data_IF_624622770151
#
_entry.id   IF_624622770151
#
_cell.length_a   1.000
_cell.length_b   1.000
_cell.length_c   1.000
_cell.angle_alpha   90.00
_cell.angle_beta   90.00
_cell.angle_gamma   90.00
#
_symmetry.space_group_name_H-M   'P 1'
#
loop_
_entity.id
_entity.type
_entity.pdbx_description
1 polymer ?
#
# COMPACT_ATOMS: atom_id res chain seq x y z
N UNK A 1 -11.25 -7.02 9.84
CA UNK A 1 -11.06 -5.60 8.56
C UNK A 1 -10.56 -6.19 7.14
N UNK A 2 -9.19 -6.69 7.29
CA UNK A 2 -8.73 -7.40 6.08
C UNK A 2 -9.73 -8.34 5.54
N UNK A 3 -10.95 -8.81 6.15
CA UNK A 3 -11.82 -9.26 5.05
C UNK A 3 -12.67 -9.56 4.36
N UNK A 4 -13.05 -7.75 4.48
CA UNK A 4 -13.61 -7.05 3.12
C UNK A 4 -12.63 -6.75 2.27
N UNK A 5 -11.15 -6.49 2.62
CA UNK A 5 -10.18 -6.69 1.54
C UNK A 5 -10.32 -7.76 0.26
N UNK A 6 -10.77 -8.60 0.58
CA UNK A 6 -10.45 -10.15 -0.20
C UNK A 6 -11.55 -10.17 -1.24
N UNK A 7 -12.33 -9.64 -1.48
CA UNK A 7 -13.61 -9.32 -2.54
C UNK A 7 -12.73 -10.05 -3.54
N UNK A 8 -12.95 -10.92 -4.39
CA UNK A 8 -12.32 -10.82 -6.06
C UNK A 8 -10.68 -11.67 -6.08
N UNK A 9 -10.07 -11.59 -4.41
CA UNK A 9 -9.55 -12.80 -3.75
C UNK A 9 -9.25 -14.14 -4.31
N UNK A 10 -8.34 -14.98 -4.48
CA UNK A 10 -8.30 -16.32 -4.52
C UNK A 10 -8.01 -16.74 -3.12
N UNK A 11 -8.79 -17.53 -2.38
CA UNK A 11 -9.04 -17.83 -1.16
C UNK A 11 -8.52 -19.86 -0.93
N UNK A 12 -7.60 -19.61 -0.34
CA UNK A 12 -7.44 -21.53 -0.01
C UNK A 12 -7.53 -22.09 1.25
N UNK A 13 -8.23 -23.18 0.63
CA UNK A 13 -8.58 -24.30 1.70
C UNK A 13 -7.41 -25.27 2.58
N UNK A 14 -7.11 -25.00 4.16
CA UNK A 14 -6.21 -25.62 4.23
C UNK A 14 -7.08 -27.56 4.86
N UNK A 15 -6.41 -28.54 4.60
CA UNK A 15 -7.01 -29.51 5.39
C UNK A 15 -6.35 -29.60 7.20
N UNK A 16 -7.53 -29.61 7.50
CA UNK A 16 -7.46 -29.90 8.97
C UNK A 16 -5.94 -30.03 9.65
N UNK A 17 -5.51 -28.96 10.53
CA UNK A 17 -4.31 -28.89 10.95
C UNK A 17 -2.91 -29.38 10.76
N UNK A 18 -2.95 -29.42 9.40
CA UNK A 18 -1.45 -29.78 8.95
C UNK A 18 -0.91 -29.05 7.49
N UNK A 19 -1.51 -27.56 7.77
CA UNK A 19 -0.77 -26.67 6.60
C UNK A 19 -0.84 -26.89 5.21
N UNK A 20 -1.30 -27.97 4.89
CA UNK A 20 -1.20 -28.61 3.75
C UNK A 20 -2.55 -28.07 2.99
N UNK A 21 -2.16 -27.53 1.50
CA UNK A 21 -3.35 -27.09 0.83
C UNK A 21 -3.99 -28.18 -0.02
N UNK A 22 -5.85 -27.99 0.72
CA UNK A 22 -6.68 -29.01 -0.08
C UNK A 22 -7.82 -28.38 -1.02
N UNK A 23 -7.51 -27.07 -1.17
CA UNK A 23 -8.35 -26.47 -2.52
C UNK A 23 -8.16 -24.88 -2.66
N UNK A 24 -8.66 -24.57 -3.21
CA UNK A 24 -8.29 -22.64 -3.97
C UNK A 24 -9.59 -22.36 -4.70
N UNK A 25 -10.22 -21.78 -4.25
CA UNK A 25 -11.28 -20.94 -4.87
C UNK A 25 -11.26 -19.60 -4.98
N UNK A 26 -12.02 -18.66 -5.84
CA UNK A 26 -12.80 -17.94 -5.81
C UNK A 26 -13.80 -16.92 -4.84
N UNK A 27 -13.40 -15.72 -4.08
CA UNK A 27 -14.56 -15.35 -3.34
C UNK A 27 -13.97 -14.89 -2.07
N UNK A 28 -15.22 -14.48 -0.90
CA UNK A 28 -15.16 -14.50 0.78
C UNK A 28 -16.05 -15.17 1.17
N UNK A 29 -15.69 -16.07 2.04
CA UNK A 29 -16.25 -16.52 3.22
C UNK A 29 -15.97 -16.10 4.36
N UNK A 30 -16.02 -16.17 5.82
CA UNK A 30 -15.65 -15.42 6.54
C UNK A 30 -15.05 -16.75 7.20
N UNK A 31 -13.58 -16.55 7.89
CA UNK A 31 -13.14 -17.58 8.60
C UNK A 31 -11.99 -17.91 7.44
N UNK A 32 -12.05 -17.70 6.54
CA UNK A 32 -10.90 -18.50 5.34
C UNK A 32 -9.66 -17.63 5.15
N UNK A 33 -8.48 -18.82 4.78
CA UNK A 33 -7.42 -17.83 4.71
C UNK A 33 -7.03 -17.04 3.11
N UNK A 34 -6.60 -15.59 2.88
CA UNK A 34 -6.25 -15.35 1.84
C UNK A 34 -4.78 -15.74 0.99
N UNK A 35 -4.80 -16.00 0.08
CA UNK A 35 -3.07 -15.62 -0.42
C UNK A 35 -2.46 -14.68 -0.85
N UNK A 36 -1.22 -14.58 -0.15
CA UNK A 36 -0.88 -13.38 -0.01
C UNK A 36 0.22 -13.19 -1.50
N UNK A 37 -0.22 -14.15 -2.16
CA UNK A 37 0.70 -14.25 -3.82
C UNK A 37 2.39 -14.38 -3.22
N UNK A 38 2.58 -14.81 -1.64
CA UNK A 38 3.47 -15.30 -1.69
C UNK A 38 4.28 -16.53 -1.89
N UNK A 39 5.45 -17.20 -2.23
CA UNK A 39 5.62 -18.54 -2.55
C UNK A 39 6.80 -19.28 -2.49
N UNK A 40 7.34 -19.85 -1.93
CA UNK A 40 8.69 -20.29 -2.13
C UNK A 40 8.74 -21.77 -3.06
N UNK A 41 9.56 -21.70 -3.96
CA UNK A 41 8.90 -23.04 -4.73
C UNK A 41 10.75 -23.51 -5.46
N UNK A 42 10.94 -25.27 -5.42
CA UNK A 42 12.35 -25.34 -5.39
C UNK A 42 12.07 -25.24 -6.81
N UNK A 43 13.55 -24.56 -7.49
CA UNK A 43 14.61 -25.05 -8.72
C UNK A 43 13.35 -25.93 -9.32
N UNK A 44 13.86 -26.98 -9.29
CA UNK A 44 13.60 -28.48 -9.68
C UNK A 44 12.11 -28.49 -10.40
N UNK A 45 10.92 -28.56 -9.65
CA UNK A 45 10.12 -28.10 -9.83
C UNK A 45 9.09 -27.13 -10.24
N UNK A 46 10.12 -26.41 -10.45
CA UNK A 46 9.54 -24.97 -11.55
C UNK A 46 10.12 -24.93 -12.58
N UNK A 47 10.81 -25.45 -13.30
CA UNK A 47 11.59 -26.64 -14.34
C UNK A 47 10.59 -27.57 -14.60
N UNK A 48 10.02 -28.73 -14.08
CA UNK A 48 9.27 -29.50 -14.45
C UNK A 48 8.14 -28.44 -14.75
N UNK A 49 7.73 -27.93 -13.89
CA UNK A 49 6.36 -27.17 -14.37
C UNK A 49 6.45 -26.29 -15.62
N UNK A 50 7.50 -25.45 -15.89
CA UNK A 50 7.31 -25.37 -17.41
C UNK A 50 7.38 -26.50 -18.28
N UNK A 51 8.01 -27.27 -18.25
CA UNK A 51 8.29 -28.37 -19.36
C UNK A 51 6.39 -29.15 -19.17
N UNK A 52 5.79 -29.06 -18.21
CA UNK A 52 4.47 -29.76 -18.20
C UNK A 52 3.17 -28.79 -18.81
N UNK A 53 3.72 -27.44 -18.70
CA UNK A 53 2.87 -26.29 -19.43
C UNK A 53 2.92 -26.02 -20.82
N UNK A 54 4.50 -26.23 -21.22
CA UNK A 54 5.09 -26.23 -22.62
C UNK A 54 3.84 -25.70 -23.41
N UNK A 55 3.40 -26.80 -23.57
CA UNK A 55 2.12 -27.13 -25.02
C UNK A 55 1.15 -25.61 -24.65
N UNK A 56 0.72 -25.19 -23.74
CA UNK A 56 -0.10 -23.99 -23.46
C UNK A 56 0.81 -22.79 -24.07
N UNK A 57 1.96 -22.70 -23.76
CA UNK A 57 2.72 -21.33 -23.98
C UNK A 57 2.11 -20.13 -23.07
N UNK A 58 1.81 -21.06 -21.72
CA UNK A 58 1.40 -20.23 -20.46
C UNK A 58 1.63 -20.78 -19.49
N UNK A 59 2.44 -19.92 -18.56
CA UNK A 59 2.19 -20.86 -17.09
C UNK A 59 2.03 -19.29 -15.66
N UNK A 60 0.79 -19.48 -15.38
CA UNK A 60 0.84 -18.93 -13.97
C UNK A 60 0.84 -19.97 -13.00
N UNK A 61 1.77 -19.65 -12.05
CA UNK A 61 2.07 -20.97 -11.01
C UNK A 61 0.57 -21.00 -9.76
N UNK A 62 -0.26 -19.85 -9.56
CA UNK A 62 -1.41 -19.68 -9.05
C UNK A 62 -2.36 -21.00 -9.43
N UNK A 63 -3.05 -20.82 -10.59
CA UNK A 63 -3.71 -21.68 -11.42
C UNK A 63 -3.14 -22.85 -11.39
N UNK A 64 -1.91 -23.05 -11.57
CA UNK A 64 -1.28 -24.59 -12.04
C UNK A 64 -0.81 -25.08 -10.35
N UNK A 65 -0.97 -24.10 -9.28
CA UNK A 65 -1.46 -24.99 -8.02
C UNK A 65 -2.69 -25.62 -8.01
N UNK A 66 -3.74 -24.82 -8.25
CA UNK A 66 -4.59 -24.83 -7.54
C UNK A 66 -5.13 -26.02 -8.93
N UNK A 67 -5.24 -25.97 -10.05
CA UNK A 67 -5.73 -27.30 -11.03
C UNK A 67 -4.89 -28.65 -10.14
N UNK A 68 -3.88 -28.74 -9.90
CA UNK A 68 -2.91 -29.82 -9.96
C UNK A 68 -2.00 -30.19 -8.77
N UNK A 69 -2.62 -29.44 -7.54
CA UNK A 69 -2.19 -29.56 -6.12
C UNK A 69 -2.11 -31.07 -5.59
N UNK A 70 -2.82 -31.95 -5.82
CA UNK A 70 -2.73 -33.49 -6.54
C UNK A 70 -1.25 -34.00 -6.70
N UNK A 71 -0.34 -33.31 -8.05
CA UNK A 71 0.63 -33.67 -8.08
C UNK A 71 2.03 -32.81 -7.60
N UNK A 72 0.96 -31.80 -6.87
CA UNK A 72 2.46 -30.68 -6.24
C UNK A 72 2.31 -30.56 -4.88
N UNK A 73 3.08 -30.96 -3.96
CA UNK A 73 3.09 -31.08 -2.25
C UNK A 73 3.29 -29.49 -2.00
N UNK A 74 1.85 -28.63 -2.12
CA UNK A 74 1.95 -27.61 -1.58
C UNK A 74 1.69 -27.87 0.20
N UNK A 75 3.12 -26.82 0.72
CA UNK A 75 2.25 -26.58 2.31
C UNK A 75 2.05 -25.27 2.04
N UNK A 76 1.32 -24.77 2.61
CA UNK A 76 1.23 -23.19 3.76
C UNK A 76 1.67 -23.05 4.95
N UNK A 77 1.84 -21.63 5.41
CA UNK A 77 2.53 -20.73 6.26
C UNK A 77 1.64 -19.83 6.59
N UNK A 78 1.15 -20.29 7.47
CA UNK A 78 0.12 -18.59 7.82
C UNK A 78 0.97 -17.84 8.60
N UNK A 79 0.65 -16.57 7.91
CA UNK A 79 0.91 -14.97 8.12
C UNK A 79 0.38 -14.29 9.09
N UNK A 80 0.67 -14.12 10.31
CA UNK A 80 0.00 -13.72 11.03
C UNK A 80 0.17 -11.96 11.51
N UNK A 81 1.39 -11.51 10.68
CA UNK A 81 1.51 -10.48 11.30
C UNK A 81 0.40 -9.05 10.10
N UNK A 82 0.83 -7.95 10.28
CA UNK A 82 0.11 -6.42 9.30
C UNK A 82 0.01 -6.97 7.76
N UNK A 83 -0.99 -7.49 7.27
CA UNK A 83 -1.19 -7.57 5.55
C UNK A 83 -2.01 -6.34 4.96
N UNK A 84 -1.99 -5.84 4.41
CA UNK A 84 -2.56 -4.36 3.98
C UNK A 84 -2.54 -4.61 2.13
N UNK A 85 -3.60 -5.43 1.52
CA UNK A 85 -3.81 -5.66 0.33
C UNK A 85 -4.14 -4.29 -0.93
N UNK A 86 -3.73 -3.91 -1.61
CA UNK A 86 -3.87 -2.99 -2.34
C UNK A 86 -4.42 -3.09 -3.71
N UNK A 87 -5.70 -3.14 -3.92
CA UNK A 87 -6.87 -3.28 -5.26
C UNK A 87 -7.22 -2.23 -6.02
N UNK A 88 -6.98 -1.34 -5.03
CA UNK A 88 -8.07 0.23 -5.05
C UNK A 88 -7.67 1.15 -4.63
N UNK A 89 -8.03 2.73 -5.06
CA UNK A 89 -7.20 3.77 -4.18
C UNK A 89 -8.02 3.87 -3.20
N UNK A 90 -8.69 3.31 -2.89
CA UNK A 90 -9.34 3.56 -1.63
C UNK A 90 -8.26 2.74 -0.45
N UNK A 91 -7.82 1.21 -1.37
CA UNK A 91 -7.27 0.14 -0.25
C UNK A 91 -5.66 1.15 0.10
N UNK A 92 -5.32 1.45 -0.76
CA UNK A 92 -3.90 2.48 -1.25
C UNK A 92 -4.14 3.61 -0.24
N UNK A 93 -5.39 4.18 -0.15
CA UNK A 93 -5.19 5.33 0.76
C UNK A 93 -5.24 5.16 2.63
N UNK A 94 -6.29 3.80 2.70
CA UNK A 94 -6.12 2.90 3.60
C UNK A 94 -4.77 2.66 4.32
N UNK A 95 -4.50 1.72 3.79
CA UNK A 95 -3.09 1.61 3.98
C UNK A 95 -1.64 2.21 4.26
N UNK A 96 -1.76 3.65 3.63
CA UNK A 96 -0.98 4.50 3.66
C UNK A 96 -1.36 5.24 4.85
N UNK A 97 -2.89 5.31 5.31
CA UNK A 97 -2.87 6.16 7.16
C UNK A 97 -2.89 5.38 7.69
N UNK A 98 -2.91 4.10 7.99
CA UNK A 98 -2.91 3.23 8.98
C UNK A 98 -1.34 3.02 9.43
N UNK A 99 -0.30 4.10 8.39
CA UNK A 99 1.21 3.77 8.90
C UNK A 99 1.21 5.06 9.80
N UNK A 100 0.44 5.99 10.18
CA UNK A 100 0.12 6.86 11.10
C UNK A 100 0.06 6.59 12.40
N UNK A 101 -0.50 5.13 12.61
CA UNK A 101 -0.06 4.04 13.88
C UNK A 101 0.84 3.70 14.41
N UNK A 102 1.22 3.74 15.10
CA UNK A 102 3.12 3.08 15.44
C UNK A 102 3.34 1.86 15.53
N UNK A 103 2.44 1.26 15.92
CA UNK A 103 1.57 -0.22 16.19
C UNK A 103 1.81 -0.97 15.02
N UNK A 104 1.19 -0.37 13.95
CA UNK A 104 1.23 -0.97 12.25
C UNK A 104 2.65 -0.86 12.04
N UNK A 105 3.24 0.61 12.34
CA UNK A 105 4.76 1.08 11.86
C UNK A 105 5.97 -0.66 12.49
N UNK A 106 5.82 -0.62 13.59
CA UNK A 106 6.39 -1.14 14.49
C UNK A 106 6.27 -2.85 14.10
N UNK A 107 4.86 -3.48 13.59
CA UNK A 107 4.70 -4.73 12.96
C UNK A 107 5.26 -4.84 11.35
N UNK A 108 5.61 -3.71 10.90
CA UNK A 108 5.89 -3.78 9.57
C UNK A 108 7.38 -3.46 9.34
N UNK A 109 8.00 -2.90 10.29
CA UNK A 109 9.11 -2.51 10.22
C UNK A 109 9.83 -2.33 11.07
N UNK A 110 10.27 -3.87 11.98
CA UNK A 110 10.44 -3.88 12.87
C UNK A 110 11.97 -4.07 13.21
N UNK A 111 12.83 -3.42 13.97
CA UNK A 111 14.45 -3.44 13.79
C UNK A 111 15.41 -4.54 13.53
N UNK A 112 14.52 -5.75 13.43
CA UNK A 112 15.48 -6.95 13.35
C UNK A 112 15.15 -7.47 11.43
N UNK A 113 14.36 -6.44 10.78
CA UNK A 113 13.96 -6.97 9.60
C UNK A 113 14.14 -5.86 8.56
N UNK A 114 14.86 -4.93 9.17
CA UNK A 114 14.79 -3.52 8.16
C UNK A 114 14.81 -3.62 6.80
N UNK A 115 13.93 -2.87 6.28
CA UNK A 115 13.69 -2.37 5.07
C UNK A 115 14.95 -1.72 4.31
N UNK A 116 15.48 -2.36 3.10
CA UNK A 116 17.20 -1.61 2.31
C UNK A 116 15.77 -0.69 1.91
N UNK A 117 16.26 0.47 1.59
CA UNK A 117 15.70 1.67 0.70
C UNK A 117 16.91 2.17 -0.12
N UNK A 118 17.02 3.17 -1.34
CA UNK A 118 17.58 3.94 -1.72
C UNK A 118 18.13 5.28 -0.91
N UNK A 119 18.86 4.90 0.03
CA UNK A 119 19.42 6.60 0.53
C UNK A 119 19.47 7.80 -0.46
N UNK A 120 18.74 8.65 0.27
CA UNK A 120 18.73 9.72 -0.74
C UNK A 120 18.90 10.85 0.14
N UNK A 121 20.20 12.09 -0.33
CA UNK A 121 20.85 12.84 0.72
C UNK A 121 19.79 14.52 0.43
N UNK A 122 18.71 14.37 0.77
CA UNK A 122 18.32 15.57 0.86
C UNK A 122 18.00 16.32 2.63
N UNK A 123 17.66 17.81 2.72
CA UNK A 123 17.66 18.03 4.09
C UNK A 123 16.57 17.34 4.95
N UNK A 124 16.50 17.73 5.93
CA UNK A 124 15.59 17.42 6.81
C UNK A 124 14.41 17.88 6.75
N UNK A 125 13.37 18.22 6.75
CA UNK A 125 11.65 18.66 7.01
C UNK A 125 12.13 19.99 7.34
N UNK A 126 11.54 20.77 7.01
CA UNK A 126 11.52 22.26 8.20
C UNK A 126 10.22 22.69 8.44
N UNK A 127 9.70 23.11 9.47
CA UNK A 127 8.99 23.37 10.13
C UNK A 127 8.64 24.85 10.02
N UNK A 128 8.22 26.10 9.56
CA UNK A 128 8.41 27.50 9.46
C UNK A 128 7.42 28.33 10.31
N UNK A 129 8.00 29.12 10.65
CA UNK A 129 7.24 29.86 12.43
C UNK A 129 5.51 30.12 11.48
N UNK A 130 4.67 29.61 13.00
CA UNK A 130 3.04 29.78 12.13
C UNK A 130 2.63 28.82 11.83
N UNK A 131 3.36 27.65 11.12
CA UNK A 131 3.02 26.06 10.63
C UNK A 131 2.21 25.79 11.83
N UNK A 132 1.33 24.14 11.69
CA UNK A 132 1.42 23.37 12.92
C UNK A 132 1.30 22.11 12.02
N UNK A 133 2.74 20.92 11.97
CA UNK A 133 1.92 19.67 12.28
C UNK A 133 1.80 18.83 13.44
N UNK A 134 0.57 18.07 13.08
CA UNK A 134 -0.03 17.33 13.96
C UNK A 134 -0.04 15.86 13.28
N UNK A 135 -0.17 14.62 13.98
CA UNK A 135 -0.31 13.09 13.78
C UNK A 135 0.06 13.07 12.19
N UNK A 136 1.00 13.19 11.95
CA UNK A 136 1.83 13.55 10.18
C UNK A 136 2.90 12.87 10.04
N UNK A 137 2.98 11.95 8.73
CA UNK A 137 4.64 12.29 8.75
C UNK A 137 5.21 12.96 7.51
N UNK A 138 6.50 13.25 8.08
CA UNK A 138 6.54 14.24 6.79
C UNK A 138 8.15 13.91 6.95
N UNK A 139 8.22 13.94 5.36
CA UNK A 139 9.83 13.46 4.45
C UNK A 139 10.21 14.44 4.42
N UNK A 140 11.93 14.20 4.25
CA UNK A 140 13.25 15.06 4.13
C UNK A 140 12.46 15.94 2.98
N UNK A 141 13.53 17.19 2.61
CA UNK A 141 13.16 18.52 1.80
C UNK A 141 12.05 18.87 2.10
N UNK A 142 11.09 18.68 2.78
CA UNK A 142 9.55 19.36 2.78
C UNK A 142 9.80 20.80 3.85
N UNK A 143 8.97 21.56 3.22
CA UNK A 143 9.07 23.04 3.53
C UNK A 143 7.40 23.52 4.36
N UNK A 144 6.82 23.11 5.31
CA UNK A 144 5.47 23.54 5.82
C UNK A 144 5.91 24.91 6.42
N UNK A 145 4.77 25.63 5.78
CA UNK A 145 4.37 27.30 6.52
C UNK A 145 2.63 27.17 6.35
N UNK A 146 2.42 26.11 5.87
CA UNK A 146 0.77 26.10 6.56
C UNK A 146 0.47 25.52 7.43
N UNK A 147 -1.25 24.66 7.39
CA UNK A 147 -1.51 23.63 8.50
C UNK A 147 -1.66 22.27 7.92
N UNK A 148 -1.27 21.11 8.70
CA UNK A 148 -0.85 20.03 8.24
C UNK A 148 -1.42 18.97 9.14
N UNK A 149 -1.94 18.22 9.13
CA UNK A 149 -2.77 16.80 10.28
C UNK A 149 -3.23 15.74 9.32
N UNK A 150 -3.55 14.52 10.06
CA UNK A 150 -3.31 13.18 9.68
C UNK A 150 -3.05 12.63 8.51
N UNK A 151 -1.80 13.49 8.29
CA UNK A 151 -1.49 13.47 6.61
C UNK A 151 -0.20 12.82 6.38
N UNK A 152 0.15 12.11 5.23
CA UNK A 152 1.66 11.62 4.90
C UNK A 152 1.67 12.77 3.80
N UNK A 153 3.19 13.13 4.04
CA UNK A 153 3.61 14.19 3.00
C UNK A 153 5.05 13.62 2.46
N UNK A 154 5.53 13.03 1.22
CA UNK A 154 6.54 12.64 0.32
C UNK A 154 7.76 13.49 0.16
N UNK A 155 8.56 13.60 -0.02
CA UNK A 155 9.72 14.15 -0.38
C UNK A 155 9.50 15.77 -1.40
N UNK A 156 10.34 16.68 -0.38
CA UNK A 156 10.17 18.09 -1.44
C UNK A 156 8.78 18.37 -1.19
N UNK A 157 8.00 17.95 -0.22
CA UNK A 157 6.73 19.08 -0.41
C UNK A 157 6.76 20.44 0.09
N UNK A 158 6.12 21.49 -0.33
CA UNK A 158 6.17 22.89 0.20
C UNK A 158 4.37 22.89 0.08
N UNK A 159 4.40 23.15 1.52
CA UNK A 159 2.50 23.49 1.96
C UNK A 159 2.81 25.22 1.90
N UNK A 160 2.66 25.84 1.09
CA UNK A 160 2.78 27.48 1.02
C UNK A 160 1.78 28.23 3.16
N UNK A 161 2.16 29.43 3.12
CA UNK A 161 1.02 29.91 4.23
C UNK A 161 -0.49 30.10 3.59
N UNK A 162 -1.36 29.73 5.02
CA UNK A 162 -2.70 29.80 4.91
C UNK A 162 -3.24 27.92 4.09
N UNK A 163 -2.16 27.78 3.36
CA UNK A 163 -2.48 26.54 3.03
C UNK A 163 -2.97 25.35 4.28
N UNK A 164 -4.05 24.16 3.78
CA UNK A 164 -3.98 23.21 5.04
C UNK A 164 -4.52 22.04 4.08
N UNK A 165 -3.61 20.93 4.61
CA UNK A 165 -3.79 19.68 4.30
C UNK A 165 -4.43 18.49 5.29
N UNK A 166 -5.47 18.22 5.01
CA UNK A 166 -6.11 17.06 6.13
C UNK A 166 -6.25 15.67 5.33
N UNK A 167 -5.94 14.56 6.38
CA UNK A 167 -6.21 13.31 6.02
C UNK A 167 -6.02 13.21 4.61
N UNK A 168 -4.90 13.05 4.35
CA UNK A 168 -4.07 13.41 2.92
C UNK A 168 -2.89 12.42 2.63
N UNK A 169 -2.40 12.29 1.58
CA UNK A 169 -1.04 11.56 0.47
C UNK A 169 -0.78 12.60 -0.33
N UNK A 170 -0.03 13.44 0.10
CA UNK A 170 0.61 14.29 -0.69
C UNK A 170 2.21 13.78 -1.02
N UNK A 171 2.11 13.35 -2.45
CA UNK A 171 3.30 12.68 -3.03
C UNK A 171 4.82 13.59 -3.03
N UNK A 172 5.77 12.99 -3.68
CA UNK A 172 6.70 13.74 -3.98
C UNK A 172 6.91 15.18 -4.43
N UNK A 173 7.47 16.07 -4.44
CA UNK A 173 7.24 17.33 -5.16
C UNK A 173 6.20 18.45 -5.73
N UNK A 174 5.47 17.68 -5.06
CA UNK A 174 4.33 18.66 -4.62
C UNK A 174 4.44 19.79 -3.89
N UNK A 175 3.53 20.85 -4.63
CA UNK A 175 3.32 22.17 -4.29
C UNK A 175 1.85 22.39 -3.91
N UNK A 176 1.49 23.20 -2.44
CA UNK A 176 0.29 23.43 -2.18
C UNK A 176 0.54 24.85 -1.87
N UNK A 177 -0.37 25.42 -2.98
CA UNK A 177 -0.59 27.27 -2.87
C UNK A 177 -1.25 27.44 -1.79
N UNK A 178 -0.42 28.76 -1.50
CA UNK A 178 -1.25 29.72 -0.29
C UNK A 178 -3.21 29.89 -0.35
N UNK A 179 -3.56 29.29 0.66
CA UNK A 179 -5.18 29.27 1.21
C UNK A 179 -6.15 28.04 0.47
N UNK A 180 -4.78 27.20 -0.38
CA UNK A 180 -5.47 25.51 -0.75
C UNK A 180 -5.86 25.05 0.55
N UNK A 181 -7.00 23.88 0.11
CA UNK A 181 -7.37 22.91 0.75
C UNK A 181 -7.36 22.15 0.44
N UNK A 182 -6.73 20.93 1.43
CA UNK A 182 -6.64 19.19 0.84
C UNK A 182 -7.54 18.16 1.72
N UNK A 183 -8.24 17.71 1.12
CA UNK A 183 -9.09 17.00 2.41
C UNK A 183 -9.53 15.82 2.08
N UNK A 184 -9.21 14.51 2.40
CA UNK A 184 -9.49 13.25 2.04
C UNK A 184 -8.82 12.85 0.37
N UNK A 185 -7.49 12.96 0.12
CA UNK A 185 -7.39 13.32 -1.03
C UNK A 185 -5.65 12.70 -1.54
N UNK A 186 -5.91 11.95 -2.36
CA UNK A 186 -4.15 11.40 -2.59
C UNK A 186 -3.76 12.49 -3.75
N UNK A 187 -3.06 13.17 -3.41
CA UNK A 187 -1.73 14.07 -4.80
C UNK A 187 -0.88 13.53 -5.10
N UNK A 188 -0.87 12.72 -6.49
CA UNK A 188 -0.10 12.36 -7.06
C UNK A 188 1.34 13.51 -7.59
N UNK A 189 2.76 13.03 -7.90
CA UNK A 189 4.19 13.63 -7.73
C UNK A 189 4.46 14.43 -8.57
N UNK A 190 4.62 15.83 -8.06
CA UNK A 190 4.73 16.61 -8.99
C UNK A 190 3.60 17.77 -9.56
N UNK A 191 2.80 17.78 -8.75
CA UNK A 191 1.82 18.32 -8.93
C UNK A 191 1.59 19.79 -7.92
N UNK A 192 1.29 21.08 -8.63
CA UNK A 192 0.76 22.25 -8.12
C UNK A 192 -0.83 22.19 -7.51
N UNK A 193 -1.16 22.53 -6.41
CA UNK A 193 -2.30 22.68 -5.88
C UNK A 193 -2.39 24.36 -5.97
N UNK A 194 -3.36 25.39 -7.06
CA UNK A 194 -3.34 26.33 -7.15
C UNK A 194 -3.99 27.09 -5.89
N UNK A 195 -3.24 28.39 -5.87
CA UNK A 195 -3.94 29.31 -4.43
C UNK A 195 -5.41 29.33 -4.46
N UNK A 196 -6.25 28.82 -2.96
CA UNK A 196 -7.44 28.93 -2.93
C UNK A 196 -8.42 27.43 -3.30
N UNK A 197 -7.43 26.66 -4.36
CA UNK A 197 -8.45 25.48 -4.17
C UNK A 197 -8.72 24.76 -3.58
N UNK A 198 -9.75 23.98 -3.31
CA UNK A 198 -10.43 22.64 -2.95
C UNK A 198 -10.34 22.02 -3.20
N UNK A 199 -9.52 20.49 -3.06
CA UNK A 199 -9.27 19.32 -2.98
C UNK A 199 -10.30 18.75 -2.16
N UNK A 200 -11.11 18.44 -2.01
CA UNK A 200 -12.20 17.37 -0.84
C UNK A 200 -12.80 15.95 -1.64
N UNK A 201 -11.99 15.05 -0.89
CA UNK A 201 -13.20 14.01 -1.16
C UNK A 201 -13.85 13.22 0.26
N UNK A 202 -14.34 12.17 0.41
CA UNK A 202 -14.45 11.77 2.15
C UNK A 202 -13.63 10.20 1.79
N UNK A 203 -13.58 9.90 3.20
CA UNK A 203 -13.08 8.53 3.17
C UNK A 203 -13.22 7.35 3.12
N UNK A 204 -14.88 7.40 2.29
CA UNK A 204 -15.22 6.43 1.19
C UNK A 204 -14.85 6.54 -0.12
N UNK A 205 -14.64 7.55 -0.34
CA UNK A 205 -14.33 7.78 -2.06
C UNK A 205 -13.70 9.23 -2.10
N UNK A 206 -11.99 8.77 -1.68
CA UNK A 206 -10.71 9.54 -1.80
C UNK A 206 -10.57 10.16 -3.15
N UNK A 207 -10.47 11.53 -3.13
CA UNK A 207 -10.45 12.07 -4.71
C UNK A 207 -8.89 12.03 -5.36
N UNK A 208 -8.46 11.59 -6.32
CA UNK A 208 -7.05 11.62 -6.80
C UNK A 208 -7.19 12.55 -7.57
N UNK A 209 -5.79 13.22 -7.11
CA UNK A 209 -5.13 14.50 -8.45
C UNK A 209 -4.57 13.88 -8.85
N UNK A 210 -4.38 13.30 -10.78
CA UNK A 210 -3.43 12.97 -11.10
C UNK A 210 -2.14 13.50 -11.41
N UNK A 211 -0.92 13.11 -11.91
CA UNK A 211 0.23 13.68 -12.01
C UNK A 211 -0.09 14.36 -13.56
N UNK A 212 0.41 15.70 -13.90
CA UNK A 212 -0.31 16.50 -14.34
C UNK A 212 0.54 15.67 -16.13
N UNK A 213 -0.18 15.59 -17.19
CA UNK A 213 0.46 15.26 -18.49
C UNK A 213 1.52 15.71 -18.76
N UNK A 214 2.67 15.18 -19.44
CA UNK A 214 4.10 15.76 -20.13
C UNK A 214 3.39 16.46 -21.17
#
# INVERSE_FOLDING_TARGET
ELRHAAAGKDIVDLADGNHILSGVHNGVKFGECMFLDCFVISRKLLLDMFEWYAPTDYLDIFEAMAGDFGRINVQTFEFTGYVAPIFTKRDYYKSNMAMLDMDVQDDLFPEERTVKTKAHDTPPAKNEVGSRVTNSRVSSGCRIYGNVSDSILGRDVVVEPGATVRSAIIMQGCVIKTGARVENAIVDRNNVVSAGTELRGTPEDVLVKEKPSE
#
